data_IF_400471829314
#
_entry.id   IF_400471829314
#
_cell.length_a   1.000
_cell.length_b   1.000
_cell.length_c   1.000
_cell.angle_alpha   90.00
_cell.angle_beta   90.00
_cell.angle_gamma   90.00
#
_symmetry.space_group_name_H-M   'P 1'
#
loop_
_entity.id
_entity.type
_entity.pdbx_description
1 polymer ?
#
# COMPACT_ATOMS: atom_id res chain seq x y z
N UNK A 1 3.31 32.44 16.16
CA UNK A 1 3.95 32.27 14.78
C UNK A 1 4.51 30.63 15.07
N UNK A 2 3.58 29.51 15.43
CA UNK A 2 4.43 27.99 15.78
C UNK A 2 3.58 27.13 15.47
N UNK A 3 3.80 26.56 14.34
CA UNK A 3 3.18 24.87 14.02
C UNK A 3 3.71 24.34 12.95
N UNK A 4 4.45 24.99 12.05
CA UNK A 4 4.78 24.50 10.72
C UNK A 4 5.68 22.98 10.32
N UNK A 5 6.42 23.20 11.19
CA UNK A 5 8.01 21.97 11.52
C UNK A 5 7.00 20.48 12.38
N UNK A 6 6.51 20.94 13.26
CA UNK A 6 5.83 19.97 14.44
C UNK A 6 4.57 19.21 13.32
N UNK A 7 3.89 19.90 12.51
CA UNK A 7 2.67 19.30 12.05
C UNK A 7 3.06 18.01 10.92
N UNK A 8 3.83 18.30 10.09
CA UNK A 8 4.24 18.31 8.85
C UNK A 8 4.98 16.59 9.45
N UNK A 9 5.92 16.33 9.94
CA UNK A 9 6.60 15.17 10.61
C UNK A 9 6.04 14.13 11.45
N UNK A 10 4.80 15.12 12.00
CA UNK A 10 3.47 14.23 12.29
C UNK A 10 2.90 13.29 11.32
N UNK A 11 2.53 14.10 10.40
CA UNK A 11 1.78 13.52 9.38
C UNK A 11 2.45 12.56 8.50
N UNK A 12 4.26 12.74 8.66
CA UNK A 12 5.06 11.43 7.75
C UNK A 12 4.85 10.41 8.08
N UNK A 13 4.73 10.48 9.51
CA UNK A 13 4.36 9.56 10.74
C UNK A 13 3.14 8.49 10.30
N UNK A 14 2.35 9.30 10.01
CA UNK A 14 1.07 8.30 10.05
C UNK A 14 0.89 8.09 9.03
N UNK A 15 1.30 8.84 7.74
CA UNK A 15 1.35 8.14 6.30
C UNK A 15 2.10 6.69 6.30
N UNK A 16 3.32 6.77 6.89
CA UNK A 16 3.77 5.39 6.80
C UNK A 16 3.67 4.08 7.32
N UNK A 17 3.02 4.61 8.83
CA UNK A 17 2.12 3.49 9.48
C UNK A 17 1.21 3.35 9.07
N UNK A 18 0.23 3.66 8.22
CA UNK A 18 -0.90 3.64 7.47
C UNK A 18 -0.50 2.79 5.94
N UNK A 19 0.61 2.61 5.62
CA UNK A 19 1.17 2.14 4.48
C UNK A 19 1.55 0.80 4.95
N UNK A 20 2.21 1.08 6.28
CA UNK A 20 2.23 -0.61 6.96
C UNK A 20 1.34 -1.18 7.51
N UNK A 21 0.37 -0.75 8.00
CA UNK A 21 -0.70 -1.60 8.46
C UNK A 21 -1.33 -2.07 6.89
N UNK A 22 -1.59 -1.75 5.85
CA UNK A 22 -2.02 -1.55 4.44
C UNK A 22 -1.31 -2.86 3.95
N UNK A 23 -0.04 -2.77 3.83
CA UNK A 23 0.79 -4.38 3.57
C UNK A 23 0.60 -5.34 4.26
N UNK A 24 0.29 -5.31 6.06
CA UNK A 24 0.44 -6.44 6.70
C UNK A 24 -0.97 -7.12 6.79
N UNK A 25 -2.53 -6.10 6.23
CA UNK A 25 -3.29 -7.02 5.61
C UNK A 25 -3.42 -7.43 4.46
N UNK A 26 -2.89 -6.76 3.56
CA UNK A 26 -2.78 -7.58 2.07
C UNK A 26 -1.59 -9.06 2.39
N UNK A 27 -1.03 -8.89 2.95
CA UNK A 27 0.23 -10.25 3.51
C UNK A 27 -1.21 -11.44 4.00
N UNK A 28 -1.96 -10.66 5.30
CA UNK A 28 -2.80 -11.73 5.86
C UNK A 28 -3.84 -12.19 5.11
N UNK A 29 -4.56 -11.03 3.86
CA UNK A 29 -5.51 -11.77 2.98
C UNK A 29 -4.83 -13.35 2.21
N UNK A 30 -3.56 -12.42 1.27
CA UNK A 30 -2.71 -13.56 0.30
C UNK A 30 -2.67 -14.48 0.99
N UNK A 31 -2.08 -14.97 2.30
CA UNK A 31 -2.38 -16.07 3.18
C UNK A 31 -3.50 -16.70 3.57
N UNK A 32 -4.70 -16.28 3.43
CA UNK A 32 -5.87 -17.13 3.59
C UNK A 32 -6.17 -17.69 2.27
N UNK A 33 -5.88 -16.45 1.06
CA UNK A 33 -6.25 -17.37 -0.28
C UNK A 33 -5.56 -18.58 -0.46
N UNK A 34 -4.22 -18.26 -0.13
CA UNK A 34 -3.33 -19.81 0.01
C UNK A 34 -3.84 -20.71 0.41
N UNK A 35 -4.37 -20.44 1.44
CA UNK A 35 -4.64 -21.64 2.84
C UNK A 35 -6.11 -22.60 1.89
N UNK A 36 -6.68 -21.68 1.47
CA UNK A 36 -8.19 -22.30 0.44
C UNK A 36 -8.04 -22.89 -0.85
N UNK A 37 -6.36 -22.09 -1.34
CA UNK A 37 -6.33 -23.08 -2.32
C UNK A 37 -5.77 -24.31 -2.14
N UNK A 38 -4.70 -24.48 -0.86
CA UNK A 38 -4.78 -25.87 -0.55
C UNK A 38 -5.30 -26.41 -0.64
N UNK A 39 -6.56 -26.13 0.52
CA UNK A 39 -7.22 -26.79 0.78
C UNK A 39 -8.33 -27.50 -0.30
N UNK A 40 -8.38 -26.83 -1.45
CA UNK A 40 -9.28 -26.97 -2.08
C UNK A 40 -8.16 -28.06 -3.52
N UNK A 41 -6.89 -28.05 -3.48
CA UNK A 41 -6.43 -28.85 -4.22
C UNK A 41 -6.18 -30.35 -3.30
N UNK A 42 -6.29 -30.23 -1.82
CA UNK A 42 -6.46 -31.58 -1.37
C UNK A 42 -7.91 -32.19 -1.37
N UNK A 43 -8.35 -31.91 -1.85
CA UNK A 43 -10.19 -32.16 -1.35
C UNK A 43 -10.30 -32.43 -2.82
N UNK A 44 -9.89 -31.89 -3.61
CA UNK A 44 -9.91 -32.28 -5.35
C UNK A 44 -9.25 -33.53 -5.25
N UNK A 45 -8.06 -33.85 -4.80
CA UNK A 45 -7.41 -35.78 -5.06
C UNK A 45 -8.09 -36.65 -4.57
N UNK A 46 -9.69 -35.91 -3.34
CA UNK A 46 -10.05 -37.00 -2.41
C UNK A 46 -11.55 -37.74 -3.23
N UNK A 47 -12.29 -36.39 -3.71
CA UNK A 47 -13.85 -36.68 -4.00
C UNK A 47 -13.15 -37.76 -5.49
N UNK A 48 -13.75 -38.85 -5.86
CA UNK A 48 -13.86 -39.84 -6.90
C UNK A 48 -15.94 -39.85 -6.81
N UNK A 49 -16.50 -40.04 -8.27
CA UNK A 49 -17.59 -40.02 -9.11
C UNK A 49 -18.42 -39.04 -8.94
N UNK A 50 -19.74 -39.17 -8.93
CA UNK A 50 -20.64 -38.12 -9.88
C UNK A 50 -20.43 -36.82 -8.77
N UNK A 51 -19.82 -36.36 -7.43
CA UNK A 51 -19.88 -35.65 -7.05
C UNK A 51 -18.48 -34.70 -7.32
N UNK A 52 -17.41 -35.65 -8.33
CA UNK A 52 -16.30 -34.88 -8.89
C UNK A 52 -16.79 -33.83 -9.96
N UNK A 53 -17.60 -33.69 -10.70
CA UNK A 53 -17.86 -32.58 -11.96
C UNK A 53 -18.17 -31.28 -11.19
N UNK A 54 -19.34 -31.74 -10.00
CA UNK A 54 -19.36 -30.19 -9.60
C UNK A 54 -18.15 -29.90 -8.66
N UNK A 55 -17.66 -30.60 -8.17
CA UNK A 55 -16.26 -29.84 -7.56
C UNK A 55 -15.11 -29.56 -8.06
N UNK A 56 -15.11 -30.29 -9.30
CA UNK A 56 -13.99 -29.91 -10.06
C UNK A 56 -14.89 -28.27 -10.96
N UNK A 57 -15.73 -28.09 -11.23
CA UNK A 57 -16.59 -26.51 -11.45
C UNK A 57 -15.77 -25.75 -10.59
N UNK A 58 -16.65 -26.07 -9.01
CA UNK A 58 -16.37 -24.77 -8.30
C UNK A 58 -14.66 -24.82 -7.72
N UNK A 59 -13.98 -25.70 -8.22
CA UNK A 59 -12.34 -25.49 -7.82
C UNK A 59 -11.97 -24.72 -8.82
N UNK A 60 -12.45 -25.15 -10.04
CA UNK A 60 -12.14 -24.18 -11.31
C UNK A 60 -12.52 -22.45 -11.08
N UNK A 61 -13.38 -22.44 -10.74
CA UNK A 61 -14.59 -21.11 -10.18
C UNK A 61 -13.51 -20.27 -9.71
N UNK A 62 -12.93 -20.98 -8.02
CA UNK A 62 -12.14 -20.74 -7.00
C UNK A 62 -10.59 -20.47 -7.54
N UNK A 63 -10.21 -20.87 -8.56
CA UNK A 63 -8.93 -21.10 -9.23
C UNK A 63 -8.73 -19.68 -9.75
N UNK A 64 -10.18 -18.88 -10.77
CA UNK A 64 -10.13 -17.68 -11.33
C UNK A 64 -10.04 -17.03 -10.70
N UNK A 65 -11.34 -17.05 -9.29
CA UNK A 65 -11.50 -15.90 -8.66
C UNK A 65 -10.05 -15.51 -7.29
N UNK A 66 -9.20 -16.72 -6.89
CA UNK A 66 -8.25 -16.27 -6.63
C UNK A 66 -7.45 -15.65 -7.13
N UNK A 67 -7.13 -15.76 -8.81
CA UNK A 67 -6.48 -15.33 -9.28
C UNK A 67 -6.83 -13.30 -9.59
N UNK A 68 -8.02 -13.41 -9.73
CA UNK A 68 -8.38 -12.21 -9.69
C UNK A 68 -8.25 -11.49 -8.17
N UNK A 69 -8.77 -12.06 -7.60
CA UNK A 69 -7.94 -11.37 -5.69
C UNK A 69 -6.58 -11.32 -5.71
N UNK A 70 -5.11 -12.13 -6.04
CA UNK A 70 -4.18 -12.33 -6.26
C UNK A 70 -3.74 -10.63 -7.23
N UNK A 71 -4.57 -10.34 -8.06
CA UNK A 71 -3.98 -9.26 -9.10
C UNK A 71 -4.72 -7.96 -8.41
N UNK A 72 -6.17 -7.77 -7.67
CA UNK A 72 -6.32 -6.02 -7.14
C UNK A 72 -5.54 -6.40 -5.98
N UNK A 73 -5.12 -7.55 -5.19
CA UNK A 73 -3.88 -7.11 -3.94
C UNK A 73 -3.34 -6.34 -4.62
N UNK A 74 -2.50 -6.80 -5.87
CA UNK A 74 -1.11 -6.35 -6.37
C UNK A 74 -1.37 -4.67 -6.72
N UNK A 75 -2.56 -4.37 -7.68
CA UNK A 75 -3.37 -3.11 -7.86
C UNK A 75 -3.29 -2.69 -6.24
N UNK A 76 -3.28 -2.51 -5.10
CA UNK A 76 -3.77 -2.25 -3.95
C UNK A 76 -2.30 -1.66 -3.91
N UNK A 77 -1.83 -2.85 -3.29
CA UNK A 77 0.06 -2.64 -2.89
C UNK A 77 0.58 -1.59 -3.73
N UNK A 78 0.71 -1.39 -5.19
CA UNK A 78 1.43 -0.75 -6.01
C UNK A 78 0.40 0.62 -5.83
N UNK A 79 -0.45 1.14 -5.75
CA UNK A 79 -1.32 2.13 -5.20
C UNK A 79 -1.14 2.80 -3.76
N UNK A 80 -0.73 1.53 -3.20
CA UNK A 80 -0.49 2.46 -1.43
C UNK A 80 0.99 2.73 -1.85
N UNK A 81 2.17 1.76 -2.56
CA UNK A 81 3.54 2.35 -2.70
C UNK A 81 3.82 3.57 -3.59
N UNK A 82 2.77 3.74 -5.04
CA UNK A 82 2.93 5.04 -5.39
C UNK A 82 2.26 6.47 -4.35
N UNK A 83 1.33 6.08 -3.56
CA UNK A 83 0.65 7.38 -2.54
C UNK A 83 1.83 7.66 -1.46
N UNK A 84 2.54 6.70 -1.14
CA UNK A 84 3.18 6.97 -0.31
C UNK A 84 4.55 7.29 -0.71
N UNK A 85 5.28 7.25 -2.11
CA UNK A 85 6.23 7.73 -2.62
C UNK A 85 5.57 9.00 -2.86
N UNK A 86 4.51 9.66 -3.46
CA UNK A 86 4.73 11.02 -3.69
C UNK A 86 4.08 11.53 -2.84
N UNK A 87 3.79 11.19 -1.77
CA UNK A 87 3.75 12.10 -0.04
C UNK A 87 5.04 12.42 0.22
N UNK A 88 5.22 11.88 0.31
CA UNK A 88 6.97 11.61 0.64
C UNK A 88 7.99 13.40 -0.30
N UNK A 89 7.59 12.88 -1.83
CA UNK A 89 8.14 13.81 -2.27
C UNK A 89 7.47 15.25 -2.67
N UNK A 90 5.94 15.35 -1.74
CA UNK A 90 5.64 16.77 -1.73
C UNK A 90 5.94 17.25 -0.67
N UNK A 91 6.46 16.10 0.68
CA UNK A 91 7.19 16.82 1.62
C UNK A 91 8.32 17.31 1.64
N UNK A 92 9.09 16.58 0.98
CA UNK A 92 10.36 17.43 0.53
C UNK A 92 10.85 18.43 -0.14
N UNK A 93 10.17 18.24 -0.99
CA UNK A 93 9.85 19.62 -2.17
C UNK A 93 9.13 21.09 -1.55
N UNK A 94 8.50 21.19 -0.58
CA UNK A 94 7.92 21.80 0.50
C UNK A 94 8.81 22.29 1.66
N UNK A 95 9.63 21.40 2.26
CA UNK A 95 10.90 21.54 3.14
C UNK A 95 12.04 22.23 1.99
N UNK A 96 12.32 21.80 1.00
CA UNK A 96 13.55 22.56 0.37
C UNK A 96 13.47 23.90 -0.40
N UNK A 97 11.65 24.51 -0.44
CA UNK A 97 11.17 25.65 -0.83
C UNK A 97 11.29 26.12 0.28
N UNK A 98 10.78 25.59 1.24
CA UNK A 98 10.97 26.87 2.66
C UNK A 98 12.51 26.63 3.19
N UNK A 99 13.51 26.25 3.25
CA UNK A 99 14.74 26.55 3.29
C UNK A 99 15.21 27.67 2.82
N UNK A 100 15.08 27.25 1.27
CA UNK A 100 15.56 28.17 -0.24
C UNK A 100 14.80 30.04 0.67
N UNK A 101 13.50 29.88 0.87
CA UNK A 101 12.85 31.14 1.37
C UNK A 101 13.44 31.60 2.38
N UNK A 102 13.73 30.85 3.64
CA UNK A 102 14.56 30.97 5.31
C UNK A 102 16.06 31.57 4.72
N UNK A 103 16.57 30.64 3.49
CA UNK A 103 17.95 31.42 3.34
C UNK A 103 18.19 32.41 2.41
N UNK A 104 17.16 32.63 1.79
CA UNK A 104 17.16 34.14 0.79
C UNK A 104 16.94 35.15 1.80
N UNK A 105 15.78 35.33 2.46
CA UNK A 105 15.57 36.02 3.25
C UNK A 105 15.95 36.96 4.42
N UNK A 106 17.25 36.54 4.25
CA UNK A 106 18.36 36.70 5.62
C UNK A 106 19.26 37.82 5.26
N UNK A 107 19.28 38.38 3.98
CA UNK A 107 20.37 38.90 3.61
C UNK A 107 20.20 40.29 2.51
N UNK A 108 19.25 40.43 2.58
CA UNK A 108 18.36 41.66 1.58
C UNK A 108 18.19 43.08 2.65
N UNK A 109 18.65 43.52 3.61
CA UNK A 109 18.28 44.53 4.10
C UNK A 109 19.05 45.56 4.66
N UNK A 110 19.45 46.47 4.32
CA UNK A 110 20.19 47.77 4.98
C UNK A 110 21.79 47.96 4.49
N UNK A 111 22.09 48.65 3.09
CA UNK A 111 23.10 48.65 2.32
C UNK A 111 22.35 50.44 2.47
N UNK A 112 22.45 51.50 4.03
CA UNK A 112 22.27 52.74 3.83
C UNK A 112 23.41 53.51 2.88
N UNK A 113 22.72 54.76 2.02
CA UNK A 113 23.13 55.33 1.58
C UNK A 113 24.25 56.70 2.46
#
# INVERSE_FOLDING_TARGET
>A
MTTGTGDVNVDDVAAAAAANEMYEAIGAIRKTINAINGEVQDVKAKWKGDAQGAFETAAVDWEEEATQLNGILDQMQQQVESGNNAYLAMDQGARDDFARLQGGSGGGGLTSL
#
